data_IF_952474677515
#
_entry.id   IF_952474677515
#
_cell.length_a   1.000
_cell.length_b   1.000
_cell.length_c   1.000
_cell.angle_alpha   90.00
_cell.angle_beta   90.00
_cell.angle_gamma   90.00
#
_symmetry.space_group_name_H-M   'P 1'
#
loop_
_entity.id
_entity.type
_entity.pdbx_description
1 polymer ?
#
# COMPACT_ATOMS: atom_id res chain seq x y z
N UNK A 1 0.93 -5.69 -5.67
CA UNK A 1 1.61 -5.09 -4.81
C UNK A 1 0.71 -5.72 -3.01
N UNK A 2 1.07 -5.93 -2.17
CA UNK A 2 0.16 -6.18 -0.95
C UNK A 2 0.92 -5.25 0.17
N UNK A 3 -0.50 -4.74 0.84
CA UNK A 3 -0.20 -3.22 1.90
C UNK A 3 -0.88 -4.16 2.98
N UNK A 4 0.03 -4.07 3.91
CA UNK A 4 -0.90 -5.00 5.51
C UNK A 4 -1.04 -3.48 6.05
N UNK A 5 -2.40 -2.94 5.97
CA UNK A 5 -3.19 -2.10 6.96
C UNK A 5 -2.97 -3.17 8.65
N UNK A 6 -2.76 -2.06 9.43
CA UNK A 6 -3.72 -2.26 11.04
C UNK A 6 -5.06 -2.11 11.28
N UNK A 7 -6.09 -2.50 11.90
CA UNK A 7 -6.99 -1.95 11.97
C UNK A 7 -7.57 -0.88 12.20
N UNK A 8 -6.47 0.25 12.68
CA UNK A 8 -7.13 1.14 13.52
C UNK A 8 -6.55 2.16 12.24
N UNK A 9 -5.85 1.74 11.12
CA UNK A 9 -5.70 2.74 9.82
C UNK A 9 -6.24 2.02 8.95
N UNK A 10 -7.49 1.71 8.84
CA UNK A 10 -8.48 1.35 7.67
C UNK A 10 -8.55 2.70 7.11
N UNK A 11 -8.65 3.99 7.62
CA UNK A 11 -8.70 5.03 6.88
C UNK A 11 -8.18 5.03 5.42
N UNK A 12 -6.55 4.41 5.94
CA UNK A 12 -5.78 4.75 4.36
C UNK A 12 -6.24 3.36 3.47
N UNK A 13 -7.53 2.78 3.73
CA UNK A 13 -8.06 2.18 2.50
C UNK A 13 -8.87 2.58 1.94
N UNK A 14 -9.53 3.60 2.59
CA UNK A 14 -10.30 4.53 1.51
C UNK A 14 -9.40 5.48 0.44
N UNK A 15 -8.13 6.05 1.25
CA UNK A 15 -7.29 6.74 0.03
C UNK A 15 -6.73 5.51 -0.85
N UNK A 16 -6.51 4.46 -0.48
CA UNK A 16 -6.50 3.56 -1.87
C UNK A 16 -7.41 3.30 -2.67
N UNK A 17 -9.10 3.22 -1.97
CA UNK A 17 -9.88 3.36 -3.07
C UNK A 17 -9.77 4.36 -4.20
N UNK A 18 -9.60 5.52 -3.35
CA UNK A 18 -9.98 6.64 -4.38
C UNK A 18 -8.21 6.83 -5.81
N UNK A 19 -7.46 6.67 -5.20
CA UNK A 19 -6.16 6.86 -5.51
C UNK A 19 -5.37 5.60 -6.37
N UNK A 20 -5.65 4.71 -6.17
CA UNK A 20 -4.84 2.98 -6.02
C UNK A 20 -6.35 2.32 -7.09
N UNK A 21 -5.79 0.96 -8.27
CA UNK A 21 -6.40 0.25 -8.34
C UNK A 21 -6.26 -0.88 -7.52
N UNK A 22 -7.41 -0.89 -6.49
CA UNK A 22 -7.50 -2.32 -5.37
C UNK A 22 -8.39 -3.34 -6.33
N UNK A 23 -7.30 -4.65 -5.90
CA UNK A 23 -7.88 -5.82 -6.77
C UNK A 23 -7.99 -6.79 -6.05
N UNK A 24 -7.88 -6.42 -4.47
CA UNK A 24 -8.53 -7.72 -3.36
C UNK A 24 -8.16 -7.08 -2.20
N UNK A 25 -8.97 -7.22 -1.60
CA UNK A 25 -8.72 -7.14 0.30
C UNK A 25 -9.11 -8.32 0.86
N UNK A 26 -8.09 -8.52 2.14
CA UNK A 26 -8.48 -10.18 2.74
C UNK A 26 -8.57 -9.52 4.25
N UNK A 27 -9.33 -9.86 5.29
CA UNK A 27 -9.14 -9.16 6.73
C UNK A 27 -8.71 -10.40 7.21
N UNK A 28 -7.56 -10.33 8.00
CA UNK A 28 -7.23 -11.68 8.78
C UNK A 28 -6.58 -10.65 10.07
N UNK A 29 -5.36 -10.72 10.63
CA UNK A 29 -4.31 -10.41 11.68
C UNK A 29 -4.73 -8.44 11.33
N UNK A 30 -4.08 -8.05 9.91
CA UNK A 30 -3.87 -7.36 9.25
C UNK A 30 -5.07 -7.06 7.89
N UNK A 31 -5.32 -5.75 7.70
CA UNK A 31 -6.30 -5.74 6.26
C UNK A 31 -5.13 -5.63 5.52
N UNK A 32 -4.94 -7.01 4.25
CA UNK A 32 -4.12 -7.16 3.52
C UNK A 32 -5.00 -6.66 2.17
N UNK A 33 -4.14 -6.04 1.66
CA UNK A 33 -4.93 -5.21 0.19
C UNK A 33 -3.96 -5.24 -0.81
N UNK A 34 -4.75 -6.14 -1.73
CA UNK A 34 -3.58 -6.29 -3.07
C UNK A 34 -3.95 -5.30 -3.88
N UNK A 35 -3.29 -4.52 -4.70
CA UNK A 35 -3.49 -2.98 -5.49
C UNK A 35 -2.54 -2.41 -6.31
N UNK A 36 -2.56 -1.77 -7.57
CA UNK A 36 -1.94 -1.22 -8.01
C UNK A 36 -2.11 0.35 -7.78
N UNK A 37 -0.52 0.76 -7.38
CA UNK A 37 -0.37 1.86 -6.72
C UNK A 37 0.29 2.80 -7.49
N UNK A 38 0.21 4.02 -7.69
CA UNK A 38 1.51 4.66 -8.30
C UNK A 38 2.19 5.26 -7.02
N UNK A 39 3.68 5.57 -7.69
CA UNK A 39 4.66 5.68 -7.27
C UNK A 39 4.13 6.85 -5.73
N UNK A 40 3.17 7.74 -6.31
CA UNK A 40 2.91 8.92 -4.87
C UNK A 40 2.55 8.24 -3.82
N UNK A 41 1.84 7.03 -4.31
CA UNK A 41 0.65 6.16 -3.05
C UNK A 41 1.50 5.23 -2.84
N UNK A 42 2.20 4.50 -3.47
CA UNK A 42 3.35 3.82 -2.93
C UNK A 42 4.83 4.71 -1.60
N UNK A 43 4.90 5.87 -1.61
CA UNK A 43 5.65 6.77 -0.66
C UNK A 43 5.14 6.80 0.64
N UNK A 44 3.57 7.23 0.15
CA UNK A 44 2.76 7.06 1.35
C UNK A 44 2.82 6.46 2.55
N UNK A 45 2.81 5.15 1.14
CA UNK A 45 2.21 3.56 2.33
C UNK A 45 3.61 2.91 2.55
N UNK A 46 4.79 3.47 2.07
CA UNK A 46 6.18 2.57 2.37
C UNK A 46 5.96 1.44 3.76
N UNK A 47 5.64 2.22 4.86
CA UNK A 47 5.44 1.45 6.22
C UNK A 47 4.66 0.31 6.37
N UNK A 48 3.20 0.32 5.34
CA UNK A 48 2.60 -0.95 5.18
C UNK A 48 2.92 -1.63 4.20
N UNK A 49 3.46 -1.42 3.25
CA UNK A 49 4.18 -2.44 2.31
C UNK A 49 4.80 -3.48 2.32
N UNK A 50 4.55 -4.34 1.93
CA UNK A 50 5.61 -5.52 2.24
C UNK A 50 6.42 -6.03 1.57
N UNK A 51 7.65 -5.94 1.90
CA UNK A 51 8.41 -6.15 0.44
C UNK A 51 9.22 -4.83 0.29
N UNK A 52 8.45 -3.98 0.55
CA UNK A 52 8.73 -1.92 -0.46
C UNK A 52 10.42 -2.35 -0.02
N UNK A 53 10.53 -1.98 -1.33
CA UNK A 53 12.51 -1.84 -1.01
C UNK A 53 12.01 -0.10 -2.07
N UNK A 54 12.57 0.93 -1.42
CA UNK A 54 12.78 2.65 -1.89
C UNK A 54 13.55 2.41 -3.67
N UNK A 55 13.19 2.83 -4.48
CA UNK A 55 13.61 3.31 -5.52
C UNK A 55 15.05 3.58 -5.48
N UNK A 56 16.01 3.11 -5.83
CA UNK A 56 17.29 3.60 -5.77
C UNK A 56 17.49 4.26 -6.73
N UNK A 57 17.34 5.51 -6.68
CA UNK A 57 18.15 6.62 -7.96
C UNK A 57 19.63 6.20 -8.81
N UNK A 58 19.53 5.85 -9.76
CA UNK A 58 21.16 5.30 -10.85
C UNK A 58 21.67 6.73 -11.16
N UNK A 59 21.33 7.87 -10.95
CA UNK A 59 22.03 8.48 -12.25
C UNK A 59 22.79 9.17 -10.96
N UNK A 60 22.78 9.26 -10.27
CA UNK A 60 24.01 9.57 -8.96
C UNK A 60 24.77 9.25 -9.40
#
# INVERSE_FOLDING_TARGET
>A
MVIHLPYDKTGLLDSLYREAKVENVAYGETVDVTAVCTPRVMGQLKDYIEGWVEPKEDWE
#
